data_IF_597930297810
#
_entry.id   IF_597930297810
#
_cell.length_a   1.000
_cell.length_b   1.000
_cell.length_c   1.000
_cell.angle_alpha   90.00
_cell.angle_beta   90.00
_cell.angle_gamma   90.00
#
_symmetry.space_group_name_H-M   'P 1'
#
loop_
_entity.id
_entity.type
_entity.pdbx_description
1 polymer ?
#
# COMPACT_ATOMS: atom_id res chain seq x y z
N UNK A 1 -2.66 58.57 -2.85
CA UNK A 1 -2.31 57.75 -1.87
C UNK A 1 -3.10 56.42 -2.61
N UNK A 2 -2.66 54.96 -2.28
CA UNK A 2 -3.21 53.86 -2.79
C UNK A 2 -2.62 53.12 -3.66
N UNK A 3 -1.23 52.71 -3.82
CA UNK A 3 -0.60 51.82 -4.68
C UNK A 3 -0.39 51.06 -3.45
N UNK A 4 -0.36 49.67 -3.73
CA UNK A 4 -0.34 48.56 -2.70
C UNK A 4 -2.51 47.70 -2.54
N UNK A 5 -2.09 46.85 -3.56
CA UNK A 5 -3.23 45.54 -3.14
C UNK A 5 -3.21 44.80 -4.12
N UNK A 6 -2.06 44.06 -4.44
CA UNK A 6 -1.92 43.06 -5.68
C UNK A 6 -0.16 42.05 -5.66
N UNK A 7 -0.34 41.86 -4.25
CA UNK A 7 0.84 41.15 -3.43
C UNK A 7 0.27 39.81 -2.88
N UNK A 8 -1.16 39.73 -1.95
CA UNK A 8 -1.62 38.44 -1.88
C UNK A 8 -1.81 37.61 -2.11
N UNK A 9 -2.38 37.40 -3.71
CA UNK A 9 -2.69 36.31 -4.33
C UNK A 9 -2.20 35.41 -4.92
N UNK A 10 -0.58 35.55 -5.10
CA UNK A 10 0.07 34.46 -5.13
C UNK A 10 0.57 33.28 -4.42
N UNK A 11 0.52 33.56 -2.87
CA UNK A 11 1.12 32.72 -1.87
C UNK A 11 0.31 31.13 -2.09
N UNK A 12 -0.49 31.52 -2.50
CA UNK A 12 -1.74 30.25 -2.28
C UNK A 12 -1.38 28.99 -3.30
N UNK A 13 -0.74 29.24 -4.40
CA UNK A 13 -0.34 28.13 -5.02
C UNK A 13 0.78 27.29 -5.07
N UNK A 14 1.24 27.07 -3.87
CA UNK A 14 2.25 26.28 -3.68
C UNK A 14 1.06 24.81 -2.94
N UNK A 15 1.14 24.61 -3.69
CA UNK A 15 0.12 23.34 -3.45
C UNK A 15 1.26 22.12 -3.74
N UNK A 16 2.13 21.86 -2.57
CA UNK A 16 3.09 20.95 -2.37
C UNK A 16 2.14 19.45 -2.83
N UNK A 17 2.36 19.17 -3.90
CA UNK A 17 1.90 17.52 -4.21
C UNK A 17 2.64 16.96 -2.89
N UNK A 18 1.82 16.35 -2.11
CA UNK A 18 2.11 15.32 -1.12
C UNK A 18 2.59 14.23 -1.92
N UNK A 19 4.06 13.72 -1.79
CA UNK A 19 4.46 13.04 -2.50
C UNK A 19 4.07 12.02 -1.91
N UNK A 20 3.29 10.85 -2.61
CA UNK A 20 2.59 10.03 -1.98
C UNK A 20 3.94 8.71 -1.94
N UNK A 21 4.11 7.72 -0.91
CA UNK A 21 5.24 6.84 -0.77
C UNK A 21 4.87 5.29 -1.37
N UNK A 22 5.65 4.84 -2.27
CA UNK A 22 5.12 3.48 -2.52
C UNK A 22 5.90 2.54 -1.65
N UNK A 23 5.75 1.27 -0.95
CA UNK A 23 6.17 0.67 0.28
C UNK A 23 6.25 -0.57 -1.25
N UNK A 24 7.50 -0.99 -1.30
CA UNK A 24 7.81 -2.36 -2.25
C UNK A 24 8.48 -3.72 -1.15
N UNK A 25 7.58 -4.66 -1.22
CA UNK A 25 8.29 -5.67 -0.24
C UNK A 25 8.28 -6.65 -1.03
N UNK A 26 9.62 -7.62 -0.95
CA UNK A 26 9.65 -9.07 -2.21
C UNK A 26 10.34 -9.81 -0.88
N UNK A 27 9.73 -10.85 -1.10
CA UNK A 27 9.78 -11.93 -0.32
C UNK A 27 11.30 -12.84 -0.78
N UNK A 28 12.51 -13.00 0.65
CA UNK A 28 13.18 -13.22 0.16
C UNK A 28 13.21 -14.80 0.31
N UNK A 29 12.68 -15.78 1.29
CA UNK A 29 12.46 -16.82 1.67
C UNK A 29 11.94 -17.93 0.72
N UNK A 30 11.92 -17.90 -1.04
CA UNK A 30 11.74 -18.77 -2.34
C UNK A 30 10.47 -18.61 -2.48
N UNK A 31 9.41 -17.62 -1.81
CA UNK A 31 7.89 -17.55 -2.02
C UNK A 31 7.84 -17.07 -3.19
N UNK A 32 8.72 -16.12 -3.80
CA UNK A 32 8.23 -15.62 -5.37
C UNK A 32 7.07 -14.46 -5.09
N UNK A 33 6.91 -13.89 -4.42
CA UNK A 33 6.15 -12.75 -3.85
C UNK A 33 6.59 -11.42 -3.80
N UNK A 34 6.21 -10.63 -4.37
CA UNK A 34 6.28 -9.03 -4.25
C UNK A 34 4.89 -8.17 -4.34
N UNK A 35 5.01 -7.31 -3.16
CA UNK A 35 3.92 -6.53 -2.62
C UNK A 35 3.90 -5.35 -2.75
N UNK A 36 3.38 -4.64 -3.82
CA UNK A 36 3.78 -3.13 -3.56
C UNK A 36 2.25 -2.56 -3.53
N UNK A 37 3.02 -1.79 -2.02
CA UNK A 37 1.32 -0.92 -1.80
C UNK A 37 1.61 1.06 -2.09
N UNK A 38 0.85 1.68 -3.03
CA UNK A 38 0.98 3.29 -2.61
C UNK A 38 0.36 3.25 -1.44
N UNK A 39 0.67 4.50 -0.58
CA UNK A 39 0.30 4.56 0.77
C UNK A 39 -1.50 5.82 -0.10
N UNK A 40 -2.30 5.28 0.40
CA UNK A 40 -3.69 6.18 0.43
C UNK A 40 -3.98 5.93 -1.30
N UNK A 41 -3.03 4.87 -1.98
CA UNK A 41 -2.93 4.95 -3.30
C UNK A 41 -3.51 3.40 -4.26
N UNK A 42 -3.11 2.98 -4.73
CA UNK A 42 -3.40 1.60 -5.33
C UNK A 42 -2.33 0.55 -5.08
N UNK A 43 -2.56 -0.97 -4.56
CA UNK A 43 -1.55 -1.85 -4.59
C UNK A 43 -1.69 -3.04 -5.50
N UNK A 44 -0.65 -3.80 -5.58
CA UNK A 44 -0.59 -4.46 -6.41
C UNK A 44 0.05 -5.82 -5.78
N UNK A 45 -0.51 -7.24 -5.74
CA UNK A 45 1.07 -8.46 -6.03
C UNK A 45 1.37 -8.99 -7.57
N UNK A 46 2.68 -9.56 -7.25
CA UNK A 46 2.95 -9.83 -8.54
C UNK A 46 3.76 -10.90 -7.73
N UNK A 47 4.01 -12.10 -8.56
CA UNK A 47 4.65 -13.23 -8.60
C UNK A 47 5.53 -13.11 -9.62
N UNK A 48 6.58 -13.64 -8.72
CA UNK A 48 8.14 -13.72 -9.74
C UNK A 48 8.08 -14.57 -10.22
N UNK A 49 8.98 -14.80 -11.20
CA UNK A 49 9.41 -16.07 -12.14
C UNK A 49 10.41 -16.08 -12.53
N UNK A 50 12.08 -16.36 -12.44
CA UNK A 50 12.61 -15.86 -12.51
C UNK A 50 13.47 -14.32 -12.46
N UNK A 51 13.22 -14.43 -13.79
CA UNK A 51 13.63 -12.38 -14.26
C UNK A 51 12.39 -12.12 -14.30
N UNK A 52 11.33 -11.98 -14.69
CA UNK A 52 9.93 -11.37 -14.57
C UNK A 52 9.20 -11.61 -13.47
N UNK A 53 8.04 -10.14 -13.60
CA UNK A 53 7.16 -10.32 -12.42
C UNK A 53 5.47 -10.09 -13.60
N UNK A 54 4.26 -10.74 -12.51
CA UNK A 54 3.59 -10.92 -13.62
C UNK A 54 2.00 -10.82 -12.37
N UNK A 55 1.60 -9.11 -12.83
CA UNK A 55 0.53 -8.80 -11.84
C UNK A 55 -0.67 -10.20 -11.47
N UNK A 56 -0.41 -10.62 -10.14
CA UNK A 56 -1.18 -11.44 -9.86
C UNK A 56 -2.72 -10.80 -9.54
N UNK A 57 -2.88 -9.84 -8.55
CA UNK A 57 -3.79 -9.28 -8.53
C UNK A 57 -3.74 -7.51 -8.38
N UNK A 58 -4.91 -7.36 -7.60
CA UNK A 58 -4.66 -5.61 -7.59
C UNK A 58 -5.47 -5.62 -6.18
N UNK A 59 -4.60 -4.91 -5.45
CA UNK A 59 -4.89 -4.20 -3.73
C UNK A 59 -5.53 -2.64 -3.51
N UNK A 60 -6.80 -3.03 -3.07
CA UNK A 60 -7.17 -1.92 -2.26
C UNK A 60 -6.62 -1.47 -0.79
N UNK A 61 -5.62 -0.23 -0.79
CA UNK A 61 -5.65 -0.22 1.18
C UNK A 61 -6.88 -0.27 2.20
N UNK A 62 -6.22 -0.92 3.02
CA UNK A 62 -7.47 -1.22 4.01
C UNK A 62 -7.25 0.05 5.31
N UNK A 63 -5.54 -0.26 5.63
CA UNK A 63 -4.90 0.86 6.76
C UNK A 63 -3.46 1.07 6.15
N UNK A 64 -3.20 2.07 6.94
CA UNK A 64 -1.81 2.29 6.82
C UNK A 64 -1.41 2.58 8.62
N UNK A 65 -0.18 2.81 8.77
CA UNK A 65 0.34 3.35 9.63
C UNK A 65 2.02 3.88 9.45
N UNK A 66 2.90 4.13 10.46
CA UNK A 66 4.22 4.48 10.03
C UNK A 66 4.98 3.26 9.68
N UNK A 67 4.69 2.04 10.15
CA UNK A 67 5.77 0.83 10.15
C UNK A 67 4.86 -0.05 9.45
N UNK A 68 3.39 -0.02 9.24
CA UNK A 68 2.81 -0.99 8.64
C UNK A 68 1.71 -0.56 7.39
N UNK A 69 1.53 -1.21 6.36
CA UNK A 69 0.27 -0.86 5.01
C UNK A 69 -0.10 -2.05 4.72
N UNK A 70 -1.62 -2.09 4.58
CA UNK A 70 -2.08 -3.41 4.55
C UNK A 70 -3.26 -3.35 3.47
N UNK A 71 -3.48 -4.31 3.08
CA UNK A 71 -4.64 -4.13 1.33
C UNK A 71 -4.88 -5.73 1.44
N UNK A 72 -6.30 -5.44 0.49
CA UNK A 72 -7.06 -6.54 0.42
C UNK A 72 -6.95 -7.01 -1.23
N UNK A 73 -7.41 -7.56 -1.60
CA UNK A 73 -7.81 -8.30 -3.05
C UNK A 73 -9.05 -7.51 -3.49
N UNK A 74 -8.91 -6.52 -4.75
CA UNK A 74 -10.05 -5.72 -5.05
C UNK A 74 -11.66 -7.28 -5.02
N UNK A 75 -12.70 -7.16 -4.73
CA UNK A 75 -13.72 -7.87 -4.43
C UNK A 75 -13.47 -9.12 -3.25
N UNK A 76 -12.62 -9.08 -2.49
CA UNK A 76 -12.46 -9.84 -1.25
C UNK A 76 -13.27 -9.80 0.03
N UNK A 77 -14.41 -8.61 -0.57
CA UNK A 77 -14.98 -8.49 0.80
C UNK A 77 -16.42 -8.25 -0.20
N UNK A 78 -17.74 -8.84 0.61
CA UNK A 78 -19.13 -7.89 0.14
C UNK A 78 -19.25 -6.76 0.70
N UNK A 79 -20.29 -6.00 -0.11
CA UNK A 79 -19.92 -4.41 0.10
C UNK A 79 -20.53 -4.24 1.54
N UNK A 80 -20.10 -3.38 2.18
CA UNK A 80 -20.00 -3.00 3.71
C UNK A 80 -19.53 -4.16 4.89
N UNK A 81 -19.03 -4.74 4.18
CA UNK A 81 -17.97 -5.65 5.26
C UNK A 81 -16.82 -5.59 5.23
N UNK A 82 -16.25 -5.46 6.39
CA UNK A 82 -14.51 -6.02 6.19
C UNK A 82 -14.04 -7.33 5.19
N UNK A 83 -12.74 -6.97 5.07
CA UNK A 83 -12.55 -8.02 4.03
C UNK A 83 -12.12 -9.33 4.75
N UNK A 84 -12.29 -10.47 3.95
CA UNK A 84 -11.64 -11.76 4.22
C UNK A 84 -10.21 -11.97 4.82
N UNK A 85 -9.30 -11.50 3.95
CA UNK A 85 -8.14 -11.53 4.02
C UNK A 85 -7.45 -9.91 4.08
N UNK A 86 -6.48 -9.86 4.23
CA UNK A 86 -5.49 -8.75 4.12
C UNK A 86 -3.98 -9.07 4.39
N UNK A 87 -3.32 -8.90 3.03
CA UNK A 87 -1.85 -8.73 3.65
C UNK A 87 -1.12 -7.38 3.67
N UNK A 88 -0.34 -7.39 4.50
CA UNK A 88 0.22 -6.43 5.69
C UNK A 88 1.40 -6.41 5.02
N UNK A 89 2.57 -5.47 4.66
CA UNK A 89 3.80 -4.97 5.01
C UNK A 89 4.30 -4.25 5.62
N UNK A 90 5.34 -4.91 6.50
CA UNK A 90 5.36 -4.47 7.80
C UNK A 90 7.40 -4.08 7.87
N UNK A 91 7.79 -2.64 7.46
CA UNK A 91 9.15 -2.61 6.97
C UNK A 91 9.83 -2.32 8.25
N UNK A 92 9.48 -2.77 9.15
CA UNK A 92 10.59 -2.43 10.88
C UNK A 92 10.63 -4.14 10.96
N UNK A 93 9.33 -5.02 10.58
CA UNK A 93 10.20 -6.26 10.65
C UNK A 93 10.61 -7.04 9.04
N UNK A 94 10.67 -6.71 8.36
CA UNK A 94 10.85 -7.10 6.91
C UNK A 94 10.05 -7.95 7.07
N UNK A 95 8.44 -8.12 6.28
CA UNK A 95 7.98 -8.78 6.40
C UNK A 95 6.61 -8.20 5.61
N UNK A 96 6.24 -9.58 4.96
CA UNK A 96 4.44 -9.72 4.70
C UNK A 96 4.32 -10.20 5.75
N UNK A 97 2.59 -9.70 5.93
CA UNK A 97 1.97 -10.69 6.97
C UNK A 97 0.66 -11.06 6.33
N UNK A 98 0.12 -11.94 6.94
CA UNK A 98 -1.20 -12.24 6.65
C UNK A 98 -2.32 -11.95 7.39
N UNK A 99 -3.41 -11.29 7.11
CA UNK A 99 -4.48 -11.57 8.41
C UNK A 99 -5.83 -12.52 8.04
N UNK A 100 -6.66 -12.87 8.60
CA UNK A 100 -7.74 -13.55 8.12
C UNK A 100 -9.30 -13.03 8.61
N UNK A 101 -9.90 -13.13 8.62
CA UNK A 101 -11.48 -13.37 9.11
C UNK A 101 -12.27 -14.90 9.36
N UNK A 102 -12.59 -15.58 10.08
CA UNK A 102 -13.22 -16.80 9.93
C UNK A 102 -14.35 -16.08 9.75
N UNK A 103 -15.36 -17.14 8.46
CA UNK A 103 -16.86 -17.02 8.33
C UNK A 103 -17.63 -16.64 9.59
N UNK A 104 -18.94 -15.42 9.28
CA UNK A 104 -19.09 -15.32 10.81
C UNK A 104 -18.14 -13.86 11.47
N UNK A 105 -17.22 -14.28 11.72
CA UNK A 105 -16.46 -13.13 12.55
C UNK A 105 -16.65 -11.81 12.25
N UNK A 106 -16.69 -10.96 12.95
CA UNK A 106 -16.64 -9.38 12.90
C UNK A 106 -14.75 -8.40 12.41
N UNK A 107 -13.80 -9.63 13.46
CA UNK A 107 -12.78 -9.10 13.67
C UNK A 107 -11.80 -9.31 12.20
N UNK A 108 -11.05 -9.26 11.61
CA UNK A 108 -9.34 -9.80 11.46
C UNK A 108 -8.44 -9.95 12.27
N UNK A 109 -8.03 -12.00 12.22
CA UNK A 109 -6.86 -12.49 13.22
C UNK A 109 -5.78 -12.41 13.07
N UNK A 110 -4.83 -12.10 13.38
CA UNK A 110 -3.45 -12.00 12.79
C UNK A 110 -3.20 -13.56 12.52
N UNK A 111 -2.89 -14.22 11.27
CA UNK A 111 -2.45 -15.53 10.85
C UNK A 111 -1.08 -15.75 10.83
N UNK A 112 -0.12 -14.70 10.97
CA UNK A 112 0.86 -14.57 11.41
C UNK A 112 2.03 -13.78 10.26
N UNK A 113 3.42 -14.47 9.71
CA UNK A 113 4.30 -14.06 8.84
C UNK A 113 4.30 -14.93 7.66
N UNK A 114 3.71 -14.25 6.40
CA UNK A 114 3.60 -15.03 5.00
C UNK A 114 4.71 -15.29 4.51
N UNK A 115 5.98 -14.47 4.85
CA UNK A 115 7.04 -14.09 3.98
C UNK A 115 8.29 -13.20 5.29
N UNK A 116 9.47 -13.30 4.99
CA UNK A 116 10.84 -12.45 5.44
C UNK A 116 10.61 -11.68 4.24
N UNK A 117 10.44 -10.69 3.92
CA UNK A 117 10.96 -9.59 2.98
C UNK A 117 11.82 -8.77 3.06
N UNK A 118 12.56 -8.18 1.81
CA UNK A 118 13.07 -6.76 2.16
C UNK A 118 11.95 -5.62 1.47
N UNK A 119 11.71 -4.50 2.79
CA UNK A 119 11.06 -3.43 2.40
C UNK A 119 11.88 -2.09 1.78
N UNK A 120 11.56 -1.85 0.66
CA UNK A 120 12.06 -0.76 0.38
C UNK A 120 11.05 0.46 0.32
N UNK A 121 11.03 1.34 0.20
CA UNK A 121 9.90 3.29 0.26
C UNK A 121 10.88 3.86 -0.89
N UNK A 122 9.94 4.33 -1.75
CA UNK A 122 9.69 5.00 -3.05
C UNK A 122 8.94 6.01 -2.79
N UNK A 123 9.54 7.23 -3.12
CA UNK A 123 8.76 8.69 -3.37
C UNK A 123 7.68 8.62 -4.73
N UNK A 124 6.47 8.39 -4.79
CA UNK A 124 6.04 8.40 -6.20
C UNK A 124 5.76 9.45 -6.81
N UNK A 125 6.89 9.91 -7.76
CA UNK A 125 6.27 10.31 -8.96
C UNK A 125 5.55 10.50 -9.91
N UNK A 126 4.13 9.72 -9.60
CA UNK A 126 3.27 9.60 -10.43
C UNK A 126 2.81 10.89 -11.44
N UNK A 127 3.68 10.59 -12.71
CA UNK A 127 3.45 11.39 -13.76
C UNK A 127 2.67 10.32 -14.25
N UNK A 128 0.36 10.63 -14.04
CA UNK A 128 -0.06 9.25 -14.88
C UNK A 128 0.69 9.07 -16.33
N UNK A 129 0.67 8.09 -16.60
CA UNK A 129 0.57 7.54 -17.86
C UNK A 129 -0.40 7.55 -18.56
#
# INVERSE_FOLDING_TARGET
MRKIMLVAALAALTGTAANATTWVATCTDGKNVQYVQTVKGAGYLYLRTAKDYFQAARLTQTSDSETVVCGTVVGNAEAGQPPVSELCIDKSRQEISLKYRKPGASALEDVGVYCAAVVTLRATNLKEH
#
